data_IF_620507121314
#
_entry.id   IF_620507121314
#
_cell.length_a   1.000
_cell.length_b   1.000
_cell.length_c   1.000
_cell.angle_alpha   90.00
_cell.angle_beta   90.00
_cell.angle_gamma   90.00
#
_symmetry.space_group_name_H-M   'P 1'
#
loop_
_entity.id
_entity.type
_entity.pdbx_description
1 polymer ?
#
# COMPACT_ATOMS: atom_id res chain seq x y z
N UNK A 1 -7.05 13.71 -5.84
CA UNK A 1 -5.74 13.21 -6.53
C UNK A 1 -5.02 13.46 -5.10
N UNK A 2 -4.92 12.14 -4.32
CA UNK A 2 -4.14 12.36 -3.35
C UNK A 2 -2.48 12.32 -3.28
N UNK A 3 -2.00 13.24 -2.71
CA UNK A 3 -0.75 13.33 -2.20
C UNK A 3 0.17 12.98 -0.97
N UNK A 4 1.37 12.15 -0.94
CA UNK A 4 1.67 12.06 0.30
C UNK A 4 3.25 12.17 -0.26
N UNK A 5 4.04 13.00 0.86
CA UNK A 5 5.28 13.97 0.81
C UNK A 5 5.73 13.53 1.94
N UNK A 6 6.64 12.70 2.39
CA UNK A 6 7.18 12.47 3.43
C UNK A 6 8.62 13.98 3.42
N UNK A 7 8.49 13.62 5.03
CA UNK A 7 9.80 14.79 5.85
C UNK A 7 10.83 13.95 5.31
N UNK A 8 12.16 14.60 5.58
CA UNK A 8 13.26 14.52 5.49
C UNK A 8 13.51 13.18 6.25
N UNK A 9 13.31 12.53 7.55
CA UNK A 9 13.67 11.56 8.32
C UNK A 9 12.29 10.54 8.57
N UNK A 10 11.01 10.53 7.79
CA UNK A 10 9.76 10.10 7.63
C UNK A 10 10.30 8.97 6.42
N UNK A 11 9.96 7.47 6.72
CA UNK A 11 10.35 6.76 6.06
C UNK A 11 9.20 5.36 6.17
N UNK A 12 8.45 4.98 5.08
CA UNK A 12 7.54 3.82 5.15
C UNK A 12 8.14 2.32 6.15
N UNK A 13 7.21 1.58 6.59
CA UNK A 13 8.00 0.81 7.93
C UNK A 13 6.66 -0.40 7.00
N UNK A 14 5.52 0.64 7.04
CA UNK A 14 4.18 -0.69 6.71
C UNK A 14 3.37 -0.36 5.66
N UNK A 15 2.82 -1.56 4.93
CA UNK A 15 1.67 -1.16 3.72
C UNK A 15 0.58 -1.92 4.29
N UNK A 16 -0.70 -1.78 4.52
CA UNK A 16 -1.77 -2.21 4.66
C UNK A 16 -3.10 -2.26 3.93
N UNK A 17 -4.19 -2.65 3.43
CA UNK A 17 -5.22 -2.71 2.81
C UNK A 17 -6.44 -3.78 2.45
N UNK A 18 -6.83 -3.86 1.57
CA UNK A 18 -8.07 -4.34 1.44
C UNK A 18 -7.72 -5.00 -0.17
N UNK A 19 -8.04 -6.22 0.03
CA UNK A 19 -8.27 -7.15 -1.88
C UNK A 19 -10.28 -7.32 -1.90
N UNK A 20 -10.25 -7.08 -2.60
CA UNK A 20 -11.68 -7.17 -3.26
C UNK A 20 -12.09 -7.11 -4.45
N UNK A 21 -13.21 -7.71 -4.87
CA UNK A 21 -14.01 -7.67 -6.43
C UNK A 21 -14.26 -6.52 -6.84
N UNK A 22 -14.16 -6.15 -8.03
CA UNK A 22 -14.49 -5.25 -8.79
C UNK A 22 -15.35 -5.75 -10.45
N UNK A 23 -16.39 -5.48 -10.54
CA UNK A 23 -16.58 -6.40 -11.31
C UNK A 23 -16.22 -8.12 -11.36
N UNK A 24 -15.94 -8.64 -12.29
CA UNK A 24 -14.91 -9.90 -12.35
C UNK A 24 -13.73 -9.92 -12.13
N UNK A 25 -13.12 -9.24 -11.85
CA UNK A 25 -11.96 -8.81 -11.23
C UNK A 25 -11.14 -8.82 -10.06
N UNK A 26 -10.05 -9.14 -9.39
CA UNK A 26 -9.88 -9.45 -8.14
C UNK A 26 -8.77 -8.27 -7.70
N UNK A 27 -8.92 -6.93 -7.22
CA UNK A 27 -8.26 -5.81 -7.35
C UNK A 27 -8.06 -5.21 -5.58
N UNK A 28 -6.80 -4.64 -5.69
CA UNK A 28 -6.39 -3.60 -4.05
C UNK A 28 -7.74 -2.68 -4.53
N UNK A 29 -8.52 -2.70 -2.92
CA UNK A 29 -9.48 -1.72 -2.92
C UNK A 29 -9.63 -0.55 -1.98
N UNK A 30 -8.03 -1.41 -0.95
CA UNK A 30 -8.01 0.14 -0.19
C UNK A 30 -6.47 -0.13 -0.23
N UNK A 31 -5.70 0.90 0.14
CA UNK A 31 -4.23 0.76 0.59
C UNK A 31 -4.23 1.96 1.75
N UNK A 32 -3.07 1.53 2.91
CA UNK A 32 -2.71 1.98 3.67
C UNK A 32 -1.37 2.28 3.72
N UNK A 33 -0.62 3.20 4.21
CA UNK A 33 0.92 3.74 3.96
C UNK A 33 1.48 4.04 5.96
N UNK A 34 1.90 3.20 6.32
CA UNK A 34 2.70 3.49 7.25
C UNK A 34 4.02 3.64 7.64
N UNK A 35 4.39 4.77 8.26
CA UNK A 35 5.42 5.57 7.95
C UNK A 35 6.21 5.38 9.59
N UNK A 36 7.53 5.44 9.66
CA UNK A 36 7.67 5.40 11.13
C UNK A 36 7.21 6.91 11.91
N UNK A 37 6.55 7.76 11.39
CA UNK A 37 6.00 9.08 11.89
C UNK A 37 4.70 8.82 11.87
N UNK A 38 3.75 8.58 11.33
CA UNK A 38 2.61 8.27 11.21
C UNK A 38 2.06 7.42 10.43
N UNK A 39 0.47 7.65 9.87
CA UNK A 39 -0.27 6.71 9.07
C UNK A 39 -1.10 7.75 7.73
N UNK A 40 -0.87 7.19 6.75
CA UNK A 40 -1.73 7.67 5.75
C UNK A 40 -2.23 6.80 5.13
N UNK A 41 -3.76 7.18 4.55
CA UNK A 41 -5.00 6.51 4.61
C UNK A 41 -6.60 6.03 5.21
N UNK A 42 -6.69 5.27 5.30
CA UNK A 42 -6.98 4.38 4.30
C UNK A 42 -7.58 5.02 3.14
N UNK A 43 -7.07 5.16 1.54
CA UNK A 43 -7.53 5.26 0.45
C UNK A 43 -8.05 4.49 -0.78
N UNK A 44 -9.23 4.74 -0.94
CA UNK A 44 -9.77 3.18 -1.51
C UNK A 44 -11.27 3.41 -1.21
N UNK A 45 -11.60 1.92 -1.33
CA UNK A 45 -13.31 1.71 -0.61
C UNK A 45 -12.98 0.78 0.12
N UNK A 46 -14.02 0.50 1.03
CA UNK A 46 -13.53 -0.67 2.19
C UNK A 46 -14.29 -2.00 1.76
N UNK A 47 -14.53 -2.38 1.19
CA UNK A 47 -15.22 -3.49 0.83
C UNK A 47 -13.68 -4.82 0.36
N UNK A 48 -14.25 -5.98 0.94
CA UNK A 48 -12.39 -6.73 0.70
C UNK A 48 -12.44 -7.75 1.96
N UNK A 49 -10.93 -8.36 1.67
CA UNK A 49 -10.08 -8.89 2.99
C UNK A 49 -9.47 -7.90 2.89
N UNK A 50 -8.86 -8.25 3.93
CA UNK A 50 -7.40 -7.00 4.77
C UNK A 50 -6.19 -7.87 4.41
N UNK A 51 -5.06 -7.13 4.13
CA UNK A 51 -3.87 -7.47 3.95
C UNK A 51 -3.10 -6.90 5.20
N UNK A 52 -1.59 -6.95 5.35
CA UNK A 52 -0.97 -6.02 6.10
C UNK A 52 0.54 -6.72 5.62
N UNK A 53 1.24 -5.65 5.12
CA UNK A 53 2.73 -6.30 5.35
C UNK A 53 3.75 -4.98 5.87
N UNK A 54 4.83 -5.26 6.89
CA UNK A 54 5.43 -4.51 7.63
C UNK A 54 6.88 -4.90 7.93
N UNK A 55 8.37 -4.22 8.20
CA UNK A 55 9.34 -4.45 8.10
C UNK A 55 9.89 -3.70 9.44
N UNK A 56 10.45 -5.04 10.30
CA UNK A 56 11.28 -4.47 11.62
C UNK A 56 12.31 -4.53 11.13
N UNK A 57 13.02 -4.55 10.02
CA UNK A 57 14.40 -4.22 9.72
C UNK A 57 14.30 -4.40 7.90
N UNK A 58 15.10 -3.36 7.58
CA UNK A 58 15.28 -3.59 6.17
C UNK A 58 14.69 -1.92 5.80
N UNK A 59 14.23 -1.55 4.54
CA UNK A 59 13.83 -0.62 3.95
C UNK A 59 13.11 -0.90 2.96
N UNK A 60 11.91 -0.04 2.51
CA UNK A 60 10.94 0.00 1.46
C UNK A 60 11.85 0.81 0.15
N UNK A 61 12.47 0.28 -0.81
CA UNK A 61 13.01 1.05 -1.66
C UNK A 61 12.25 0.95 -2.88
N UNK A 62 10.82 0.76 -3.20
CA UNK A 62 10.09 0.90 -4.19
C UNK A 62 8.93 -0.36 -4.09
N UNK A 63 8.15 -0.05 -5.13
CA UNK A 63 6.96 -1.03 -5.40
C UNK A 63 6.51 -1.77 -7.20
N UNK A 64 6.56 -2.53 -6.80
CA UNK A 64 6.47 -3.15 -8.36
C UNK A 64 4.65 -3.81 -8.13
N UNK A 65 3.81 -3.88 -9.20
CA UNK A 65 2.59 -4.70 -9.69
C UNK A 65 1.89 -4.64 -10.85
N UNK A 66 0.67 -4.86 -10.99
CA UNK A 66 -0.13 -4.74 -12.46
C UNK A 66 -1.22 -3.56 -12.53
N UNK A 67 -1.50 -3.32 -13.01
CA UNK A 67 -2.41 -2.00 -13.30
C UNK A 67 -3.23 -2.13 -14.83
N UNK A 68 -4.67 -2.56 -14.46
CA UNK A 68 -5.28 -2.03 -16.12
C UNK A 68 -6.27 -0.69 -15.33
N UNK A 69 -7.56 -0.53 -15.36
CA UNK A 69 -8.49 0.08 -14.63
C UNK A 69 -8.56 0.58 -13.38
N UNK A 70 -7.73 -0.43 -12.60
CA UNK A 70 -7.64 -0.84 -11.03
C UNK A 70 -6.08 -1.06 -10.82
N UNK A 71 -5.88 -1.05 -9.78
CA UNK A 71 -4.23 -1.67 -9.20
C UNK A 71 -4.98 -2.68 -9.51
N UNK A 72 -4.92 -4.10 -9.77
CA UNK A 72 -4.86 -5.56 -9.81
C UNK A 72 -3.96 -5.99 -8.60
N UNK A 73 -2.66 -5.78 -8.49
CA UNK A 73 -1.28 -6.30 -8.06
C UNK A 73 -0.89 -4.93 -7.15
N UNK A 74 -0.07 -5.18 -5.79
CA UNK A 74 0.92 -4.17 -5.42
C UNK A 74 1.72 -4.85 -4.68
N UNK A 75 3.06 -5.28 -4.91
CA UNK A 75 4.44 -5.72 -4.47
C UNK A 75 5.25 -4.65 -3.88
N UNK A 76 6.07 -5.01 -3.43
CA UNK A 76 7.20 -3.93 -2.21
C UNK A 76 8.53 -4.71 -2.57
N UNK A 77 9.34 -3.75 -2.88
CA UNK A 77 10.38 -3.70 -3.34
C UNK A 77 11.41 -3.59 -1.94
N UNK A 78 12.00 -5.07 -0.99
CA UNK A 78 12.99 -4.47 0.24
C UNK A 78 14.48 -4.24 -0.33
N UNK A 79 15.25 -3.73 0.22
CA UNK A 79 16.63 -3.25 0.66
C UNK A 79 16.93 -3.76 1.65
N UNK A 80 18.12 -4.63 1.84
CA UNK A 80 18.74 -5.20 3.36
C UNK A 80 19.95 -3.85 3.88
#
# INVERSE_FOLDING_TARGET
>A
MHHIIFDDNEYLIGISGRVGSFGDNTVITSVTFQTNIGTYGEYGTNPGTDFSFGVTRGKFSGFYGKCGSSVDSLGVILQA
#
